data_IF_054932050489
#
_entry.id   IF_054932050489
#
_cell.length_a   1.000
_cell.length_b   1.000
_cell.length_c   1.000
_cell.angle_alpha   90.00
_cell.angle_beta   90.00
_cell.angle_gamma   90.00
#
_symmetry.space_group_name_H-M   'P 1'
#
loop_
_entity.id
_entity.type
_entity.pdbx_description
1 polymer ?
#
# COMPACT_ATOMS: atom_id res chain seq x y z
N UNK A 1 -16.84 -8.30 6.42
CA UNK A 1 -15.70 -7.55 5.64
C UNK A 1 -14.04 -7.62 6.62
N UNK A 2 -15.03 -5.78 6.69
CA UNK A 2 -13.20 -5.21 7.08
C UNK A 2 -13.52 -5.82 9.02
N UNK A 3 -14.27 -6.26 9.60
CA UNK A 3 -14.29 -6.74 11.09
C UNK A 3 -13.89 -8.02 11.27
N UNK A 4 -13.65 -8.63 10.15
CA UNK A 4 -12.80 -9.94 9.97
C UNK A 4 -11.47 -10.14 9.35
N UNK A 5 -10.99 -8.58 9.40
CA UNK A 5 -9.32 -8.46 8.89
C UNK A 5 -8.92 -9.01 10.06
N UNK A 6 -9.71 -8.25 10.95
CA UNK A 6 -8.44 -8.15 12.11
C UNK A 6 -8.26 -9.57 12.89
N UNK A 7 -9.13 -10.79 12.19
CA UNK A 7 -8.98 -11.99 12.61
C UNK A 7 -7.81 -12.57 11.67
N UNK A 8 -7.61 -12.25 10.34
CA UNK A 8 -6.99 -12.56 9.99
C UNK A 8 -5.20 -12.28 10.21
N UNK A 9 -5.29 -11.05 10.17
CA UNK A 9 -4.15 -10.69 10.79
C UNK A 9 -3.57 -11.43 12.08
N UNK A 10 -4.10 -11.47 12.45
CA UNK A 10 -3.61 -12.25 14.01
C UNK A 10 -3.36 -13.99 13.43
N UNK A 11 -3.90 -14.27 12.49
CA UNK A 11 -3.89 -15.48 12.26
C UNK A 11 -2.46 -15.65 11.28
N UNK A 12 -2.22 -14.89 10.85
CA UNK A 12 -1.01 -14.47 9.58
C UNK A 12 0.15 -13.40 10.72
N UNK A 13 0.32 -12.63 11.62
CA UNK A 13 1.13 -12.90 12.99
C UNK A 13 1.40 -14.25 13.45
N UNK A 14 0.77 -15.30 13.49
CA UNK A 14 1.60 -16.51 13.98
C UNK A 14 0.61 -16.73 15.15
N UNK A 15 1.46 -17.67 16.11
CA UNK A 15 1.44 -17.77 17.32
C UNK A 15 1.94 -16.64 18.60
N UNK A 16 2.61 -15.82 17.82
CA UNK A 16 2.50 -14.42 18.50
C UNK A 16 1.83 -13.56 18.39
N UNK A 17 1.22 -13.35 17.63
CA UNK A 17 0.21 -12.31 17.54
C UNK A 17 -1.25 -12.68 18.02
N UNK A 18 -1.57 -14.06 18.23
CA UNK A 18 -2.32 -14.67 18.87
C UNK A 18 -2.40 -14.72 20.23
N UNK A 19 -0.93 -14.88 20.47
CA UNK A 19 -0.59 -14.68 22.30
C UNK A 19 -1.13 -13.04 22.86
N UNK A 20 -0.51 -12.37 21.85
CA UNK A 20 -0.51 -11.04 22.23
C UNK A 20 -2.07 -10.91 22.48
N UNK A 21 -2.86 -10.74 21.18
CA UNK A 21 -4.35 -10.83 21.76
C UNK A 21 -5.00 -11.57 22.69
N UNK A 22 -4.17 -11.98 23.40
CA UNK A 22 -4.72 -12.59 24.79
C UNK A 22 -6.32 -13.19 25.02
N UNK A 23 -7.03 -12.73 25.57
CA UNK A 23 -8.53 -12.96 25.71
C UNK A 23 -9.53 -13.00 24.88
N UNK A 24 -9.12 -12.18 23.71
CA UNK A 24 -9.90 -11.60 22.61
C UNK A 24 -10.11 -13.36 21.93
N UNK A 25 -8.79 -14.22 21.44
CA UNK A 25 -8.79 -15.18 21.49
C UNK A 25 -8.77 -16.39 21.68
N UNK A 26 -8.19 -16.58 23.29
CA UNK A 26 -8.33 -17.26 24.31
C UNK A 26 -8.84 -16.81 25.56
N UNK A 27 -10.20 -16.76 25.42
CA UNK A 27 -10.54 -16.29 27.03
C UNK A 27 -10.35 -16.94 28.02
N UNK A 28 -10.31 -16.63 28.91
CA UNK A 28 -9.68 -17.04 30.23
C UNK A 28 -11.24 -17.77 30.78
N UNK A 29 -10.90 -18.76 31.21
CA UNK A 29 -12.18 -19.76 32.13
C UNK A 29 -13.03 -19.05 33.00
N UNK A 30 -14.19 -19.31 33.63
CA UNK A 30 -14.72 -18.72 34.58
C UNK A 30 -14.30 -18.96 36.32
N UNK A 31 -13.50 -19.87 36.10
CA UNK A 31 -12.77 -20.38 37.32
C UNK A 31 -11.55 -20.77 37.21
N UNK A 32 -10.54 -19.72 36.42
CA UNK A 32 -9.50 -20.35 36.12
C UNK A 32 -8.47 -18.88 36.99
N UNK A 33 -7.47 -19.44 37.38
CA UNK A 33 -6.29 -18.07 38.08
C UNK A 33 -5.90 -17.40 37.15
N UNK A 34 -5.46 -16.48 37.30
CA UNK A 34 -4.72 -15.43 36.33
C UNK A 34 -3.02 -15.88 35.80
N UNK A 35 -2.59 -17.02 36.80
CA UNK A 35 -1.77 -17.65 36.54
C UNK A 35 -1.52 -18.47 35.42
N UNK A 36 -2.48 -19.26 35.69
CA UNK A 36 -3.12 -20.23 35.22
C UNK A 36 -3.26 -20.37 33.73
N UNK A 37 -4.05 -19.27 33.58
CA UNK A 37 -4.60 -18.55 32.53
C UNK A 37 -3.17 -17.74 31.35
N UNK A 38 -2.55 -17.52 32.47
CA UNK A 38 -0.50 -17.01 31.62
C UNK A 38 -0.06 -17.91 30.97
N UNK A 39 0.30 -19.24 31.99
CA UNK A 39 0.32 -20.55 31.79
C UNK A 39 0.06 -21.50 30.62
N UNK A 40 -1.46 -20.99 30.32
CA UNK A 40 -2.22 -21.61 29.30
C UNK A 40 -1.75 -21.14 28.12
N UNK A 41 -1.81 -19.45 28.08
CA UNK A 41 -1.35 -18.72 27.29
C UNK A 41 -0.04 -18.57 26.26
N UNK A 42 0.81 -19.00 27.11
CA UNK A 42 2.24 -19.49 27.15
C UNK A 42 2.47 -20.78 26.12
N UNK A 43 1.29 -21.58 26.53
CA UNK A 43 1.61 -23.09 26.01
C UNK A 43 0.74 -23.08 24.16
N UNK A 44 -0.18 -22.42 24.52
CA UNK A 44 -1.10 -22.22 23.11
C UNK A 44 -0.31 -22.03 21.96
N UNK A 45 -0.52 -22.68 21.07
CA UNK A 45 0.07 -22.91 19.56
C UNK A 45 -1.02 -22.61 18.50
N UNK A 46 -0.84 -21.79 17.72
CA UNK A 46 -1.66 -21.41 16.16
C UNK A 46 -1.28 -22.68 15.40
N UNK A 47 -2.43 -23.20 14.87
CA UNK A 47 -1.89 -24.37 14.19
C UNK A 47 -2.32 -23.89 12.67
N UNK A 48 -1.21 -23.85 12.14
CA UNK A 48 -1.10 -23.03 10.95
C UNK A 48 -1.57 -23.22 8.98
N UNK A 49 -3.23 -23.85 9.54
CA UNK A 49 -3.90 -24.15 8.28
C UNK A 49 -4.39 -23.19 7.56
N UNK A 50 -4.42 -22.17 8.38
CA UNK A 50 -4.51 -21.22 7.27
C UNK A 50 -4.17 -20.52 5.99
N UNK A 51 -2.43 -20.07 6.34
CA UNK A 51 -1.48 -19.88 5.95
C UNK A 51 -1.07 -21.56 4.73
N UNK A 52 -1.11 -21.96 5.07
CA UNK A 52 -0.64 -23.69 4.46
C UNK A 52 -1.90 -23.56 3.32
N UNK A 53 -3.07 -23.19 3.96
CA UNK A 53 -4.53 -23.52 3.15
C UNK A 53 -4.33 -22.48 1.52
N UNK A 54 -3.78 -21.03 2.02
CA UNK A 54 -3.99 -19.75 1.20
C UNK A 54 -2.66 -20.02 0.48
N UNK A 55 -1.44 -20.98 0.86
CA UNK A 55 -0.04 -21.32 -0.41
C UNK A 55 -0.45 -22.49 -0.79
N UNK A 56 -1.10 -22.92 -0.58
CA UNK A 56 -1.45 -23.85 -1.96
C UNK A 56 -2.74 -23.91 -2.29
N UNK A 57 -3.62 -23.09 -1.90
CA UNK A 57 -4.21 -22.65 -3.20
C UNK A 57 -3.68 -21.35 -4.03
N UNK A 58 -2.73 -20.67 -4.07
CA UNK A 58 -2.01 -19.93 -4.75
C UNK A 58 -0.95 -20.63 -5.45
N UNK A 59 -0.48 -21.69 -5.03
CA UNK A 59 0.10 -22.64 -5.59
C UNK A 59 -0.07 -23.31 -6.42
N UNK A 60 -1.94 -23.99 -6.36
CA UNK A 60 -2.31 -24.46 -7.41
C UNK A 60 -2.73 -23.46 -8.86
N UNK A 61 -3.24 -22.16 -8.34
CA UNK A 61 -3.57 -21.21 -9.21
C UNK A 61 -2.37 -21.06 -10.46
N UNK A 62 -0.91 -20.96 -9.66
CA UNK A 62 0.02 -20.27 -10.24
C UNK A 62 0.75 -21.55 -10.41
N UNK A 63 0.22 -22.70 -10.39
CA UNK A 63 1.01 -23.79 -10.84
C UNK A 63 2.04 -23.66 -12.40
N UNK A 64 1.20 -23.35 -13.10
CA UNK A 64 1.88 -22.74 -14.67
C UNK A 64 2.52 -21.17 -14.55
N UNK A 65 3.64 -21.00 -15.07
CA UNK A 65 4.00 -19.91 -15.05
C UNK A 65 2.60 -18.49 -15.93
N UNK A 66 2.76 -17.26 -15.49
CA UNK A 66 1.88 -16.65 -16.57
C UNK A 66 2.50 -16.98 -17.51
N UNK A 67 1.95 -16.47 -18.81
CA UNK A 67 2.24 -16.37 -20.31
C UNK A 67 1.45 -15.20 -20.99
N UNK A 68 2.26 -14.36 -21.26
CA UNK A 68 1.84 -13.12 -22.05
C UNK A 68 1.46 -13.63 -23.76
N UNK A 69 0.68 -12.96 -24.20
CA UNK A 69 0.11 -13.44 -25.60
C UNK A 69 1.35 -12.77 -26.27
N UNK A 70 1.53 -13.46 -27.49
CA UNK A 70 1.92 -12.57 -28.97
C UNK A 70 1.59 -11.36 -29.02
N UNK A 71 0.35 -11.38 -28.99
CA UNK A 71 -0.36 -9.59 -29.48
C UNK A 71 0.11 -8.51 -28.44
N UNK A 72 0.55 -8.98 -27.67
CA UNK A 72 1.06 -7.90 -26.29
C UNK A 72 1.99 -7.37 -27.09
N UNK A 73 2.11 -5.85 -27.00
CA UNK A 73 3.45 -4.91 -27.73
C UNK A 73 4.06 -5.15 -26.72
N UNK A 74 5.79 -5.11 -27.36
CA UNK A 74 6.78 -5.23 -26.63
C UNK A 74 7.47 -4.23 -25.66
N UNK A 75 7.10 -3.23 -25.90
CA UNK A 75 6.92 -2.09 -24.89
C UNK A 75 6.43 -2.51 -23.34
N UNK A 76 4.88 -3.35 -23.74
CA UNK A 76 4.40 -3.87 -21.71
C UNK A 76 4.86 -5.15 -21.53
N UNK A 77 5.48 -6.09 -22.73
CA UNK A 77 6.22 -7.34 -22.17
C UNK A 77 7.57 -6.75 -21.64
N UNK A 78 8.32 -5.70 -21.79
CA UNK A 78 9.34 -5.63 -20.86
C UNK A 78 9.17 -4.77 -19.92
N UNK A 79 7.56 -4.03 -19.72
CA UNK A 79 6.98 -3.78 -18.11
C UNK A 79 7.13 -5.05 -17.56
N UNK A 80 6.73 -6.27 -18.00
CA UNK A 80 6.38 -7.17 -17.59
C UNK A 80 6.97 -8.01 -16.13
N UNK A 81 8.49 -7.93 -17.07
CA UNK A 81 9.36 -8.59 -16.49
C UNK A 81 10.06 -7.71 -15.05
N UNK A 82 9.06 -6.40 -14.66
CA UNK A 82 9.42 -5.76 -13.59
C UNK A 82 8.37 -4.76 -13.39
N UNK A 83 7.25 -5.55 -12.84
CA UNK A 83 5.99 -4.31 -12.76
C UNK A 83 5.97 -3.45 -12.15
N UNK A 84 6.74 -3.40 -11.00
CA UNK A 84 6.82 -2.70 -9.97
C UNK A 84 7.87 -1.39 -9.65
N UNK A 85 9.30 -1.58 -10.56
CA UNK A 85 10.08 -1.20 -10.52
C UNK A 85 11.34 -1.54 -9.08
N UNK A 86 10.78 -2.64 -8.64
CA UNK A 86 11.35 -3.44 -7.52
C UNK A 86 11.89 -4.60 -7.68
N UNK A 87 11.83 -4.89 -9.04
CA UNK A 87 12.66 -6.36 -9.81
C UNK A 87 11.83 -7.69 -9.59
N UNK A 88 10.27 -7.25 -9.39
CA UNK A 88 9.18 -8.17 -9.36
C UNK A 88 8.26 -8.19 -11.12
N UNK A 89 8.64 -9.51 -11.24
CA UNK A 89 8.18 -9.89 -12.78
C UNK A 89 6.61 -9.85 -12.72
N UNK A 90 6.09 -9.80 -13.24
CA UNK A 90 4.22 -10.16 -13.57
C UNK A 90 3.48 -11.35 -12.78
N UNK A 91 4.35 -12.89 -12.82
CA UNK A 91 3.93 -13.92 -12.00
C UNK A 91 4.12 -14.01 -10.53
N UNK A 92 5.30 -13.40 -9.97
CA UNK A 92 5.20 -12.71 -8.26
C UNK A 92 4.29 -11.67 -8.18
N UNK A 93 3.85 -10.72 -8.81
CA UNK A 93 3.18 -9.36 -8.58
C UNK A 93 1.70 -9.91 -8.32
N UNK A 94 1.65 -10.85 -9.61
CA UNK A 94 0.32 -11.84 -9.60
C UNK A 94 -0.33 -12.51 -8.54
N UNK A 95 0.91 -13.40 -8.19
CA UNK A 95 0.72 -14.44 -7.24
C UNK A 95 0.47 -13.15 -6.06
N UNK A 96 0.77 -12.22 -5.02
CA UNK A 96 1.13 -11.27 -4.20
C UNK A 96 -0.60 -10.59 -4.10
N UNK A 97 -1.05 -10.50 -5.42
CA UNK A 97 -2.22 -9.89 -5.62
C UNK A 97 -3.51 -10.73 -5.69
N UNK A 98 -3.17 -11.89 -5.70
CA UNK A 98 -4.40 -12.97 -5.81
C UNK A 98 -4.14 -13.99 -4.19
N UNK A 99 -3.00 -13.84 -4.03
CA UNK A 99 -2.92 -14.16 -2.43
C UNK A 99 -3.75 -13.40 -1.62
N UNK A 100 -3.82 -11.76 -1.80
CA UNK A 100 -4.10 -10.95 -0.44
C UNK A 100 -5.67 -10.90 -0.85
N UNK A 101 -6.25 -11.15 -2.07
CA UNK A 101 -7.48 -11.34 -2.36
C UNK A 101 -8.09 -12.86 -1.85
N UNK A 102 -7.33 -13.53 -1.86
CA UNK A 102 -7.97 -14.71 -0.80
C UNK A 102 -7.90 -14.61 0.82
N UNK A 103 -7.36 -14.08 0.88
CA UNK A 103 -6.85 -13.39 2.20
C UNK A 103 -7.74 -12.21 2.87
N UNK A 104 -8.33 -11.68 2.32
CA UNK A 104 -9.18 -10.84 2.54
C UNK A 104 -10.19 -10.45 2.26
N UNK A 105 -10.36 -11.19 0.77
CA UNK A 105 -11.57 -11.12 -0.28
C UNK A 105 -11.61 -9.93 -1.34
N UNK A 106 -10.69 -9.11 -1.01
CA UNK A 106 -10.10 -8.59 -2.21
C UNK A 106 -8.74 -8.05 -2.14
N UNK A 107 -7.75 -7.42 -2.79
CA UNK A 107 -6.76 -6.73 -3.04
C UNK A 107 -6.70 -5.86 -4.39
N UNK A 108 -6.24 -4.46 -4.55
CA UNK A 108 -5.77 -3.90 -5.34
C UNK A 108 -4.42 -3.73 -6.30
N UNK A 109 -4.49 -3.34 -7.59
CA UNK A 109 -3.49 -3.10 -8.09
C UNK A 109 -4.28 -1.69 -8.97
N UNK A 110 -3.07 -0.71 -8.50
CA UNK A 110 -2.75 0.36 -9.16
C UNK A 110 -1.71 0.77 -10.18
N UNK A 111 -2.00 0.98 -11.19
CA UNK A 111 -0.91 1.90 -12.27
C UNK A 111 -0.26 2.90 -11.82
N UNK A 112 1.00 3.42 -11.64
CA UNK A 112 1.43 4.93 -11.45
C UNK A 112 2.67 5.16 -12.62
N UNK A 113 2.63 6.65 -12.40
CA UNK A 113 3.52 6.88 -12.99
C UNK A 113 4.58 7.67 -11.98
N UNK A 114 5.60 7.95 -12.61
CA UNK A 114 6.40 9.12 -11.68
C UNK A 114 6.07 10.22 -12.05
N UNK A 115 6.47 11.46 -11.06
CA UNK A 115 6.51 12.73 -11.70
C UNK A 115 6.98 12.89 -12.69
N UNK A 116 6.98 13.48 -13.75
CA UNK A 116 7.78 13.92 -15.27
C UNK A 116 8.76 14.76 -14.58
N UNK A 117 10.04 14.38 -14.39
CA UNK A 117 11.00 15.37 -14.74
C UNK A 117 11.08 16.65 -15.19
N UNK A 118 11.32 18.02 -14.94
CA UNK A 118 10.62 19.53 -16.08
C UNK A 118 11.95 19.41 -17.09
N UNK A 119 13.13 18.92 -16.92
CA UNK A 119 14.02 18.50 -17.77
C UNK A 119 14.12 17.38 -18.48
N UNK A 120 13.02 16.56 -18.49
CA UNK A 120 12.94 15.39 -19.21
C UNK A 120 12.54 15.99 -20.55
N UNK A 121 13.25 15.91 -21.55
CA UNK A 121 12.94 16.08 -23.20
C UNK A 121 11.50 15.25 -23.72
N UNK A 122 10.96 15.52 -24.27
CA UNK A 122 9.56 15.17 -24.67
C UNK A 122 9.77 13.74 -26.10
N UNK A 123 10.71 12.46 -25.87
CA UNK A 123 11.09 11.65 -27.02
C UNK A 123 10.78 10.21 -25.63
N UNK A 124 10.58 9.39 -26.71
CA UNK A 124 10.56 7.96 -26.28
C UNK A 124 11.59 7.84 -25.53
N UNK A 125 13.40 7.57 -26.16
CA UNK A 125 14.34 7.22 -25.84
C UNK A 125 14.89 8.64 -24.35
N UNK A 126 14.49 9.79 -24.38
CA UNK A 126 15.09 10.58 -23.33
C UNK A 126 14.03 9.72 -21.54
N UNK A 127 13.15 9.18 -22.28
CA UNK A 127 11.77 8.26 -20.98
C UNK A 127 12.28 7.44 -20.85
N UNK A 128 12.90 6.29 -21.69
CA UNK A 128 13.14 4.83 -21.52
C UNK A 128 14.96 5.12 -20.45
N UNK A 129 15.76 6.32 -20.66
CA UNK A 129 17.01 6.15 -20.41
C UNK A 129 16.66 6.77 -18.75
N UNK A 130 16.14 8.28 -18.69
CA UNK A 130 15.53 8.19 -17.16
C UNK A 130 14.55 6.99 -16.50
N UNK A 131 13.98 6.43 -16.97
CA UNK A 131 13.21 5.21 -16.52
C UNK A 131 12.00 5.73 -15.95
N UNK A 132 11.61 6.59 -16.95
CA UNK A 132 10.45 7.77 -16.96
C UNK A 132 9.02 6.32 -17.73
N UNK A 133 8.71 5.50 -16.47
CA UNK A 133 7.88 4.15 -17.06
C UNK A 133 6.62 3.99 -15.93
N UNK A 134 5.40 3.45 -16.87
CA UNK A 134 4.19 3.31 -15.61
C UNK A 134 4.91 2.39 -14.96
N UNK A 135 4.52 2.07 -13.29
CA UNK A 135 4.56 1.01 -12.35
C UNK A 135 3.10 0.50 -11.64
N UNK A 136 3.14 -0.83 -11.62
CA UNK A 136 2.07 -1.48 -10.37
C UNK A 136 2.37 -0.96 -9.34
N UNK A 137 1.63 -0.56 -8.22
CA UNK A 137 1.15 -0.86 -6.98
C UNK A 137 0.38 -1.43 -6.43
N UNK A 138 0.46 -2.29 -5.46
CA UNK A 138 -0.43 -3.37 -5.04
C UNK A 138 -0.66 -2.31 -4.00
N UNK A 139 -2.21 -2.31 -3.45
CA UNK A 139 -3.06 -1.43 -2.47
C UNK A 139 -4.03 -2.68 -1.76
N UNK A 140 -3.09 -2.34 -0.59
CA UNK A 140 -4.00 -3.05 0.75
C UNK A 140 -4.97 -2.79 1.53
N UNK A 141 -6.38 -3.66 1.71
CA UNK A 141 -7.41 -3.86 2.08
C UNK A 141 -7.50 -2.64 2.81
N UNK A 142 -6.52 -2.49 4.09
CA UNK A 142 -6.49 -2.19 5.36
C UNK A 142 -6.37 -0.46 5.36
N UNK A 143 -5.40 -0.24 3.72
CA UNK A 143 -5.35 1.15 3.40
C UNK A 143 -6.39 1.71 2.83
N UNK A 144 -7.29 1.23 2.47
CA UNK A 144 -7.90 1.65 1.40
C UNK A 144 -9.35 2.11 2.54
N UNK A 145 -9.54 3.86 1.98
CA UNK A 145 -10.60 4.35 2.82
C UNK A 145 -12.42 4.43 2.02
N UNK A 146 -12.05 4.11 0.77
CA UNK A 146 -13.33 4.00 0.08
C UNK A 146 -13.34 3.89 -1.26
N UNK A 147 -14.14 3.83 -2.15
CA UNK A 147 -14.24 4.61 -3.70
C UNK A 147 -15.43 5.07 -3.82
N UNK A 148 -15.84 5.72 -4.89
CA UNK A 148 -17.37 6.09 -5.31
C UNK A 148 -17.38 5.67 -6.79
N UNK A 149 -18.77 5.51 -7.34
CA UNK A 149 -19.12 4.92 -8.65
C UNK A 149 -20.11 5.71 -9.39
N UNK A 150 -20.04 5.64 -10.58
CA UNK A 150 -21.05 7.02 -11.20
C UNK A 150 -20.87 6.32 -12.46
N UNK A 151 -22.04 6.84 -13.60
CA UNK A 151 -22.41 7.10 -15.16
C UNK A 151 -20.94 7.79 -15.41
N UNK A 152 -20.20 7.06 -16.06
CA UNK A 152 -19.66 8.06 -17.20
C UNK A 152 -20.03 7.42 -18.39
N UNK A 153 -20.23 8.29 -19.46
CA UNK A 153 -21.08 7.93 -20.99
C UNK A 153 -21.82 6.91 -20.77
N UNK A 154 -22.74 6.85 -19.50
CA UNK A 154 -23.90 6.35 -19.68
C UNK A 154 -23.96 4.43 -18.43
N UNK A 155 -22.30 4.77 -18.56
CA UNK A 155 -21.27 2.92 -17.88
C UNK A 155 -20.99 3.45 -16.39
N UNK A 156 -21.30 2.15 -15.77
CA UNK A 156 -20.96 2.58 -14.53
C UNK A 156 -19.32 2.57 -13.86
N UNK A 157 -19.03 3.41 -13.96
CA UNK A 157 -17.25 3.25 -13.89
C UNK A 157 -17.33 3.70 -12.17
N UNK A 158 -15.79 3.59 -12.08
CA UNK A 158 -15.30 4.23 -10.74
C UNK A 158 -14.83 5.71 -10.91
N UNK A 159 -15.39 6.23 -10.08
CA UNK A 159 -15.29 8.11 -10.45
C UNK A 159 -13.90 8.45 -9.49
N UNK A 160 -13.88 7.84 -8.37
CA UNK A 160 -13.25 7.96 -7.50
C UNK A 160 -12.08 6.95 -6.30
N UNK A 161 -11.48 6.99 -5.94
CA UNK A 161 -10.80 5.58 -5.10
C UNK A 161 -9.61 6.50 -4.13
N UNK A 162 -9.74 6.17 -2.77
CA UNK A 162 -9.33 6.58 -1.91
C UNK A 162 -8.56 5.82 -0.98
N UNK A 163 -6.96 6.10 -0.47
CA UNK A 163 -6.72 4.94 0.48
C UNK A 163 -5.10 5.88 0.52
N UNK A 164 -5.02 5.38 2.08
CA UNK A 164 -3.54 6.01 3.12
C UNK A 164 -2.08 5.49 2.37
N UNK A 165 -1.26 6.30 2.10
CA UNK A 165 0.07 6.16 2.39
C UNK A 165 0.43 6.40 2.85
N UNK A 166 1.87 5.92 3.22
CA UNK A 166 2.97 6.83 3.79
C UNK A 166 4.05 7.78 3.13
N UNK A 167 4.61 8.97 3.26
CA UNK A 167 6.03 9.73 2.86
C UNK A 167 6.69 9.11 4.02
N UNK A 168 7.75 8.92 3.80
CA UNK A 168 9.31 9.25 4.76
C UNK A 168 9.81 10.47 4.21
N UNK A 169 9.95 11.14 5.73
CA UNK A 169 10.75 12.46 5.64
C UNK A 169 12.09 12.45 6.29
N UNK A 170 13.30 12.25 5.49
CA UNK A 170 14.19 12.49 6.71
C UNK A 170 15.14 13.78 7.98
N UNK A 171 14.50 13.11 8.91
CA UNK A 171 14.62 14.43 9.53
C UNK A 171 16.30 14.63 10.26
N UNK A 172 17.19 13.29 10.10
CA UNK A 172 18.66 13.98 10.07
C UNK A 172 19.46 12.08 9.61
N UNK A 173 20.49 12.37 9.82
CA UNK A 173 21.48 10.86 9.32
C UNK A 173 21.34 9.41 9.73
N UNK A 174 20.43 9.63 10.97
CA UNK A 174 19.79 8.39 11.42
C UNK A 174 18.29 8.05 11.65
N UNK A 175 17.84 9.08 11.57
CA UNK A 175 16.35 9.47 11.37
C UNK A 175 15.17 9.43 10.63
N UNK A 176 14.04 9.14 10.40
CA UNK A 176 12.90 9.27 9.49
C UNK A 176 12.05 9.25 10.43
N UNK A 177 10.83 10.62 9.59
CA UNK A 177 9.55 10.60 10.19
C UNK A 177 8.71 9.98 9.04
N UNK A 178 7.52 9.29 9.40
CA UNK A 178 6.78 8.98 8.60
C UNK A 178 5.39 9.85 8.73
N UNK A 179 4.73 10.40 7.42
CA UNK A 179 3.93 11.31 7.30
C UNK A 179 2.71 10.45 6.64
N UNK A 180 1.54 10.47 7.36
CA UNK A 180 0.53 9.91 6.63
C UNK A 180 -0.33 10.82 5.34
N UNK A 181 -0.17 10.05 4.87
CA UNK A 181 -1.07 10.44 3.64
C UNK A 181 -2.09 10.24 3.33
N UNK A 182 -3.41 10.52 2.62
CA UNK A 182 -4.32 10.41 1.86
C UNK A 182 -4.50 10.56 0.58
N UNK A 183 -4.47 9.42 -0.51
CA UNK A 183 -4.65 9.80 -1.79
C UNK A 183 -5.76 9.51 -2.41
N UNK A 184 -6.47 10.50 -3.18
CA UNK A 184 -7.45 10.41 -3.91
C UNK A 184 -7.15 10.59 -5.36
N UNK A 185 -7.53 9.94 -6.01
CA UNK A 185 -7.69 9.26 -7.52
C UNK A 185 -8.81 9.44 -8.26
N UNK A 186 -9.09 10.22 -9.23
CA UNK A 186 -10.12 10.82 -10.45
C UNK A 186 -9.43 10.23 -11.49
N UNK A 187 -10.30 10.40 -12.51
CA UNK A 187 -9.95 9.91 -13.91
C UNK A 187 -8.98 10.83 -14.56
N UNK A 188 -8.93 11.81 -14.17
CA UNK A 188 -7.99 13.44 -14.85
C UNK A 188 -7.49 14.24 -13.82
N UNK A 189 -7.38 13.35 -12.03
CA UNK A 189 -7.08 14.33 -10.92
C UNK A 189 -6.75 13.31 -9.86
N UNK A 190 -5.24 13.65 -9.24
CA UNK A 190 -4.82 13.09 -8.45
C UNK A 190 -4.28 13.72 -7.60
N UNK A 191 -4.61 13.64 -6.12
CA UNK A 191 -4.63 14.54 -5.08
C UNK A 191 -3.80 13.84 -3.91
N UNK A 192 -2.80 14.57 -3.44
CA UNK A 192 -2.52 13.70 -1.97
C UNK A 192 -3.19 15.22 -0.75
N UNK A 193 -3.46 14.71 0.00
CA UNK A 193 -3.84 15.16 1.28
C UNK A 193 -2.64 14.88 2.58
N UNK A 194 -2.07 15.78 3.38
CA UNK A 194 -1.36 15.51 4.50
C UNK A 194 -2.78 15.84 5.71
N UNK A 195 -2.40 15.17 6.99
CA UNK A 195 -2.56 15.47 8.39
C UNK A 195 -2.11 16.72 8.81
N UNK A 196 -2.83 17.96 9.00
CA UNK A 196 -2.15 18.91 9.68
C UNK A 196 -2.80 18.77 10.87
N UNK A 197 -2.02 19.63 11.61
CA UNK A 197 -2.56 19.99 13.30
C UNK A 197 -2.71 21.29 13.70
N UNK A 198 -3.65 21.72 14.13
CA UNK A 198 -3.29 23.26 14.77
C UNK A 198 -3.42 22.75 15.83
N UNK A 199 -3.06 24.26 16.47
CA UNK A 199 -2.81 24.26 18.28
C UNK A 199 -3.68 25.91 18.66
N UNK A 200 -4.72 26.11 19.60
CA UNK A 200 -5.03 27.10 20.12
C UNK A 200 -4.96 27.13 21.41
N UNK A 201 -4.13 28.31 22.11
CA UNK A 201 -4.23 28.15 23.16
C UNK A 201 -3.41 26.78 24.06
N UNK A 202 -2.49 26.50 23.39
CA UNK A 202 -1.56 25.28 24.48
C UNK A 202 -2.24 23.86 24.58
N UNK A 203 -3.34 23.59 23.92
CA UNK A 203 -3.96 22.37 23.58
C UNK A 203 -3.81 21.69 22.55
N UNK A 204 -3.84 20.48 21.96
CA UNK A 204 -4.37 19.82 20.81
C UNK A 204 -5.74 19.92 20.82
N UNK A 205 -6.74 20.68 19.36
CA UNK A 205 -7.93 20.49 20.06
C UNK A 205 -8.49 19.70 18.60
N UNK A 206 -7.67 19.67 17.33
CA UNK A 206 -8.41 18.80 15.95
C UNK A 206 -7.38 18.46 15.19
N UNK A 207 -7.79 17.72 14.08
CA UNK A 207 -7.02 17.45 12.85
C UNK A 207 -8.06 17.78 11.67
N UNK A 208 -6.88 17.98 10.96
CA UNK A 208 -7.45 18.44 9.47
C UNK A 208 -6.54 18.11 8.47
N UNK A 209 -7.44 17.77 7.21
CA UNK A 209 -6.78 17.24 5.68
C UNK A 209 -6.43 18.58 5.16
N UNK A 210 -5.20 18.45 5.19
CA UNK A 210 -4.53 19.81 4.01
C UNK A 210 -3.81 19.21 2.41
N UNK A 211 -4.39 19.76 1.02
CA UNK A 211 -4.09 19.34 -0.18
C UNK A 211 -2.35 19.59 0.18
N UNK A 212 -1.53 18.87 0.12
CA UNK A 212 -0.14 18.61 -0.51
C UNK A 212 0.23 19.07 -1.92
N UNK A 213 0.97 19.73 -1.68
CA UNK A 213 0.93 20.98 -3.09
C UNK A 213 2.59 20.14 -3.72
N UNK A 214 3.04 19.13 -3.41
CA UNK A 214 4.25 17.93 -3.97
C UNK A 214 5.07 18.78 -3.24
N UNK A 215 5.96 17.76 -3.98
CA UNK A 215 7.35 18.61 -3.69
C UNK A 215 7.92 20.00 -4.40
N UNK A 216 7.43 21.35 -3.90
CA UNK A 216 8.18 22.62 -4.89
C UNK A 216 9.63 22.04 -4.26
N UNK A 217 10.39 21.51 -5.51
CA UNK A 217 11.82 21.82 -4.71
C UNK A 217 12.13 23.34 -5.13
N UNK A 218 12.32 24.24 -3.73
CA UNK A 218 12.59 25.18 -3.68
C UNK A 218 13.51 25.53 -4.91
N UNK A 219 13.90 26.81 -5.61
CA UNK A 219 15.00 27.44 -6.86
C UNK A 219 16.03 27.34 -5.43
N UNK A 220 17.22 26.55 -5.95
CA UNK A 220 18.30 27.04 -4.90
C UNK A 220 18.18 28.21 -5.37
N UNK A 221 18.44 29.46 -3.94
CA UNK A 221 18.84 30.52 -3.72
C UNK A 221 20.61 30.30 -4.45
N UNK A 222 20.33 30.61 -5.69
CA UNK A 222 21.94 31.25 -5.76
C UNK A 222 22.35 32.69 -4.95
N UNK A 223 23.67 32.58 -4.53
CA UNK A 223 23.96 34.14 -3.81
C UNK A 223 23.57 35.10 -5.28
N UNK A 224 23.51 35.55 -5.37
CA UNK A 224 23.66 36.92 -6.72
C UNK A 224 24.79 37.36 -6.54
N UNK A 225 25.68 37.25 -7.39
CA UNK A 225 26.93 37.82 -7.01
C UNK A 225 26.75 39.07 -7.36
N UNK A 226 27.19 39.87 -6.30
CA UNK A 226 27.55 41.19 -6.62
C UNK A 226 28.59 41.45 -8.16
N UNK A 227 28.88 42.08 -8.82
CA UNK A 227 29.42 43.14 -9.06
C UNK A 227 29.37 43.58 -10.95
N UNK A 228 29.29 44.60 -10.89
CA UNK A 228 29.72 45.71 -11.74
C UNK A 228 28.56 46.26 -13.57
#
# INVERSE_FOLDING_TARGET
MREHWKLVDCIKGGTSAMREAGEAYLPKRQLETREDYEARLKLATLHPAFEETVGAMVGRVFAKPVVIGDDVPQEIADLLTDVDTEGRDLQVFAQDWFRGGLEYGLKFALVEIPQRPEDLPNTRQAEQQAGFRPYGVLIEPGQVLGWKTGKVAGVDSLTQFRFRTCRVEEVDEFTDESVEQIRVIEPHRHRVFEEGKWRQDGGLQGQFWREWPGERVSPAQHPGLAHH
#
